data_IF_682478887959
#
_entry.id   IF_682478887959
#
_cell.length_a   1.000
_cell.length_b   1.000
_cell.length_c   1.000
_cell.angle_alpha   90.00
_cell.angle_beta   90.00
_cell.angle_gamma   90.00
#
_symmetry.space_group_name_H-M   'P 1'
#
loop_
_entity.id
_entity.type
_entity.pdbx_description
1 polymer ?
#
# COMPACT_ATOMS: atom_id res chain seq x y z
N UNK A 1 4.67 -26.40 -18.48
CA UNK A 1 3.11 -25.85 -18.69
C UNK A 1 3.20 -24.49 -19.32
N UNK A 2 2.50 -24.17 -20.58
CA UNK A 2 2.53 -22.37 -20.72
C UNK A 2 1.57 -21.64 -20.06
N UNK A 3 2.43 -20.70 -18.70
CA UNK A 3 2.02 -20.02 -17.90
C UNK A 3 1.67 -19.14 -19.00
N UNK A 4 1.03 -17.83 -17.95
CA UNK A 4 1.25 -16.86 -18.81
C UNK A 4 3.16 -15.75 -18.69
N UNK A 5 3.10 -14.65 -19.90
CA UNK A 5 4.03 -14.52 -20.10
C UNK A 5 4.55 -13.93 -19.05
N UNK A 6 5.53 -13.49 -18.52
CA UNK A 6 6.62 -13.01 -17.06
C UNK A 6 7.57 -12.10 -17.89
N UNK A 7 7.30 -10.97 -16.65
CA UNK A 7 8.56 -9.91 -17.36
C UNK A 7 9.25 -9.46 -15.71
N UNK A 8 10.36 -9.64 -15.67
CA UNK A 8 10.86 -9.08 -14.43
C UNK A 8 11.69 -7.81 -14.70
N UNK A 9 11.44 -6.77 -14.10
CA UNK A 9 11.73 -5.28 -13.95
C UNK A 9 12.32 -4.76 -12.50
N UNK A 10 13.30 -4.27 -12.99
CA UNK A 10 14.35 -3.65 -11.59
C UNK A 10 14.40 -2.27 -11.30
N UNK A 11 13.33 -1.90 -10.68
CA UNK A 11 13.40 -0.68 -10.59
C UNK A 11 13.17 -0.15 -8.95
N UNK A 12 12.86 1.32 -8.57
CA UNK A 12 12.23 1.70 -7.42
C UNK A 12 11.00 2.11 -7.74
N UNK A 13 9.78 1.85 -6.76
CA UNK A 13 8.50 1.74 -6.83
C UNK A 13 8.43 3.15 -6.98
N UNK A 14 9.10 4.50 -6.04
CA UNK A 14 8.68 5.29 -5.79
C UNK A 14 9.54 6.38 -6.73
N UNK A 15 9.74 6.18 -8.07
CA UNK A 15 10.23 6.14 -9.29
C UNK A 15 10.21 5.63 -10.10
N UNK A 16 9.28 4.86 -10.87
CA UNK A 16 8.79 3.48 -11.65
C UNK A 16 9.42 4.37 -13.60
N UNK A 17 9.38 3.88 -14.19
CA UNK A 17 10.07 4.45 -15.26
C UNK A 17 9.27 4.89 -15.40
N UNK A 18 9.61 6.03 -16.44
CA UNK A 18 8.67 7.12 -17.24
C UNK A 18 7.84 6.45 -18.90
N UNK A 19 8.63 5.74 -19.22
CA UNK A 19 8.16 5.45 -20.11
C UNK A 19 7.67 4.12 -20.68
N UNK A 20 7.41 3.24 -21.52
CA UNK A 20 7.00 1.91 -22.06
C UNK A 20 6.14 1.50 -20.97
N UNK A 21 6.09 0.34 -20.98
CA UNK A 21 4.42 0.70 -19.99
C UNK A 21 4.24 0.69 -19.24
N UNK A 22 5.10 1.67 -18.20
CA UNK A 22 4.90 2.43 -17.25
C UNK A 22 4.45 3.65 -17.58
N UNK A 23 3.49 3.78 -18.96
CA UNK A 23 2.91 4.82 -19.02
C UNK A 23 1.74 4.44 -20.09
N UNK A 24 0.73 3.84 -18.88
CA UNK A 24 -0.78 3.59 -19.43
C UNK A 24 -0.50 2.24 -19.99
N UNK A 25 0.89 1.49 -19.75
CA UNK A 25 0.35 0.24 -20.25
C UNK A 25 -0.28 -0.92 -19.25
N UNK A 26 -0.72 -0.61 -18.41
CA UNK A 26 -1.27 -1.77 -17.48
C UNK A 26 -2.77 -1.19 -17.36
N UNK A 27 -3.62 -2.57 -17.04
CA UNK A 27 -5.38 -2.90 -16.67
C UNK A 27 -5.36 -2.73 -15.35
N UNK A 28 -4.10 -3.84 -14.88
CA UNK A 28 -4.54 -3.46 -13.04
C UNK A 28 -2.72 -3.78 -12.47
N UNK A 29 -3.10 -2.82 -11.21
CA UNK A 29 -1.80 -3.12 -10.32
C UNK A 29 -2.16 -3.50 -9.31
N UNK A 30 -1.01 -4.23 -8.42
CA UNK A 30 -1.49 -4.87 -7.22
C UNK A 30 -0.27 -4.68 -6.64
N UNK A 31 -0.43 -4.59 -5.07
CA UNK A 31 0.67 -4.42 -4.26
C UNK A 31 0.02 -5.38 -2.79
N UNK A 32 0.81 -6.39 -2.49
CA UNK A 32 1.12 -7.18 -1.13
C UNK A 32 1.97 -7.10 -0.52
N UNK A 33 1.66 -6.85 1.19
CA UNK A 33 2.78 -6.56 2.53
C UNK A 33 3.83 -5.96 1.83
N UNK A 34 4.16 -5.06 0.69
CA UNK A 34 4.99 -4.28 0.44
C UNK A 34 5.16 -2.56 1.23
N UNK A 35 4.08 -1.98 1.68
CA UNK A 35 3.36 -0.78 2.08
C UNK A 35 4.16 -0.40 3.20
N UNK A 36 4.60 -0.99 4.24
CA UNK A 36 4.95 -0.70 5.05
C UNK A 36 6.91 -0.28 5.36
N UNK A 37 7.29 -0.90 3.84
CA UNK A 37 8.61 0.23 3.52
C UNK A 37 9.00 1.32 2.83
N UNK A 38 7.48 2.06 3.10
CA UNK A 38 7.72 3.63 2.22
C UNK A 38 7.20 4.10 3.51
N UNK A 39 8.00 5.54 3.70
CA UNK A 39 7.28 6.39 4.64
C UNK A 39 6.48 7.25 4.23
N UNK A 40 5.54 7.61 4.86
CA UNK A 40 4.40 8.46 4.61
C UNK A 40 4.45 9.29 3.56
N UNK A 41 5.87 10.32 3.19
CA UNK A 41 6.17 11.34 2.59
C UNK A 41 6.34 10.51 0.86
N UNK A 42 6.43 9.26 1.38
CA UNK A 42 7.14 8.83 -0.13
C UNK A 42 5.72 8.30 -0.81
N UNK A 43 4.59 8.19 -0.23
CA UNK A 43 3.10 7.50 -0.57
C UNK A 43 2.54 8.14 -2.01
N UNK A 44 2.82 9.57 -2.12
CA UNK A 44 2.25 10.18 -2.87
C UNK A 44 2.88 10.24 -4.15
N UNK A 45 4.69 10.25 -4.43
CA UNK A 45 5.43 9.30 -5.76
C UNK A 45 4.68 7.86 -5.75
N UNK A 46 5.00 7.53 -4.87
CA UNK A 46 4.52 6.00 -5.17
C UNK A 46 3.13 5.40 -6.03
N UNK A 47 2.25 6.76 -5.96
CA UNK A 47 0.45 6.24 -6.00
C UNK A 47 0.40 7.56 -7.45
N UNK A 48 1.42 8.01 -7.76
CA UNK A 48 1.07 8.91 -9.13
C UNK A 48 2.07 7.84 -9.75
N UNK A 49 3.04 7.17 -9.75
CA UNK A 49 4.04 6.42 -10.10
C UNK A 49 2.94 5.23 -10.92
N UNK A 50 2.23 4.58 -9.87
CA UNK A 50 1.40 3.22 -10.68
C UNK A 50 0.21 4.16 -11.40
N UNK A 51 -0.69 5.35 -10.82
CA UNK A 51 -1.69 6.18 -11.93
C UNK A 51 -0.89 6.44 -13.22
N UNK A 52 0.28 6.76 -13.70
CA UNK A 52 0.81 7.13 -14.52
C UNK A 52 0.74 5.61 -15.68
N UNK A 53 1.40 4.36 -14.72
CA UNK A 53 0.94 3.27 -15.51
C UNK A 53 -0.20 2.64 -15.90
N UNK A 54 -1.02 2.79 -14.89
CA UNK A 54 -2.15 2.36 -15.54
C UNK A 54 -3.22 3.38 -16.86
N UNK A 55 -3.80 2.26 -17.49
CA UNK A 55 -4.41 2.64 -18.81
C UNK A 55 -5.52 3.48 -17.84
N UNK A 56 -6.20 4.47 -19.02
CA UNK A 56 -8.09 5.21 -18.47
C UNK A 56 -8.46 3.94 -17.83
N UNK A 57 -9.61 4.11 -17.12
CA UNK A 57 -10.36 3.29 -16.24
C UNK A 57 -9.52 2.00 -15.51
N UNK A 58 -8.24 1.70 -15.91
CA UNK A 58 -7.43 0.81 -15.12
C UNK A 58 -7.14 1.06 -13.81
N UNK A 59 -6.99 -0.40 -12.70
CA UNK A 59 -7.41 -0.46 -11.38
C UNK A 59 -6.17 -0.57 -10.57
N UNK A 60 -6.10 0.24 -9.32
CA UNK A 60 -5.13 -0.24 -8.29
C UNK A 60 -5.59 -0.24 -7.42
N UNK A 61 -5.28 -2.22 -6.94
CA UNK A 61 -5.79 -3.10 -5.97
C UNK A 61 -4.92 -3.54 -4.79
N UNK A 62 -5.32 -3.53 -3.29
CA UNK A 62 -4.36 -3.94 -2.20
C UNK A 62 -5.08 -3.80 -1.31
N UNK A 63 -4.76 -4.81 -0.52
CA UNK A 63 -5.53 -5.10 1.15
C UNK A 63 -4.91 -3.99 2.53
N UNK A 64 -5.96 -3.60 3.14
CA UNK A 64 -5.48 -2.92 4.47
C UNK A 64 -6.30 -3.56 5.03
N UNK A 65 -5.63 -3.96 6.52
CA UNK A 65 -6.12 -4.33 7.58
C UNK A 65 -6.57 -3.36 8.44
N UNK A 66 -7.47 -3.45 9.15
CA UNK A 66 -8.08 -2.78 10.34
C UNK A 66 -7.20 -2.74 11.27
N UNK A 67 -7.37 -1.11 11.95
CA UNK A 67 -6.56 -0.87 13.35
C UNK A 67 -6.47 -1.89 13.89
N UNK A 68 -5.24 -2.45 14.76
CA UNK A 68 -5.74 -3.48 16.15
C UNK A 68 -5.93 -2.59 17.32
N UNK A 69 -6.91 -3.23 18.33
CA UNK A 69 -7.81 -2.45 19.21
C UNK A 69 -6.41 -2.20 20.25
N UNK A 70 -6.71 -1.10 21.27
CA UNK A 70 -5.53 -0.93 22.36
C UNK A 70 -5.02 -1.99 23.27
N UNK A 71 -6.34 -2.90 23.69
CA UNK A 71 -6.32 -3.84 24.68
C UNK A 71 -5.66 -4.89 23.59
N UNK A 72 -5.36 -5.33 22.15
CA UNK A 72 -4.78 -5.63 22.02
C UNK A 72 -3.11 -6.34 22.10
N UNK A 73 -2.74 -7.36 22.51
CA UNK A 73 -1.51 -7.55 22.29
C UNK A 73 -0.56 -7.18 20.89
N UNK A 74 -1.09 -7.58 19.93
CA UNK A 74 -0.43 -7.25 18.37
C UNK A 74 -0.25 -5.54 18.44
N UNK A 75 -2.09 -4.35 19.16
CA UNK A 75 -1.29 -3.09 19.08
C UNK A 75 -0.17 -2.93 19.57
N UNK A 76 0.49 -3.58 20.54
CA UNK A 76 1.42 -3.15 21.55
C UNK A 76 2.79 -3.57 21.14
N UNK A 77 2.75 -4.76 20.54
CA UNK A 77 3.96 -5.51 19.41
C UNK A 77 4.32 -4.46 18.50
N UNK A 78 3.22 -4.21 17.54
CA UNK A 78 3.44 -3.45 16.10
C UNK A 78 3.79 -1.78 16.51
N UNK A 79 3.15 -0.97 17.99
CA UNK A 79 3.57 0.02 18.12
C UNK A 79 5.36 -0.29 18.81
N UNK A 80 5.78 -1.12 19.31
CA UNK A 80 7.31 -1.23 20.31
C UNK A 80 8.17 -1.94 18.94
N UNK A 81 7.74 -2.69 17.82
CA UNK A 81 8.58 -1.80 16.59
C UNK A 81 9.15 -1.42 15.85
N UNK A 82 7.92 -0.33 15.71
CA UNK A 82 7.83 0.56 15.22
C UNK A 82 8.52 1.39 15.77
N UNK A 83 8.59 1.55 17.18
CA UNK A 83 9.65 2.46 17.99
C UNK A 83 10.92 2.08 18.17
N UNK A 84 11.03 0.69 18.30
CA UNK A 84 12.39 -0.04 17.83
C UNK A 84 13.28 0.51 16.82
N UNK A 85 12.78 0.67 15.50
CA UNK A 85 13.23 1.14 14.22
C UNK A 85 13.47 1.94 14.20
N UNK A 86 12.67 3.29 14.98
CA UNK A 86 13.06 4.46 14.95
C UNK A 86 13.98 4.98 15.78
N UNK A 87 13.80 4.35 17.09
CA UNK A 87 15.21 4.67 18.01
C UNK A 87 16.79 4.03 17.03
N UNK A 88 16.56 2.92 16.61
CA UNK A 88 17.96 2.85 15.83
C UNK A 88 18.05 3.11 14.43
N UNK A 89 17.22 3.85 13.68
CA UNK A 89 17.46 4.67 12.71
C UNK A 89 17.79 6.07 13.54
N UNK A 90 17.86 6.81 14.68
CA UNK A 90 18.69 7.79 15.31
C UNK A 90 19.77 6.86 15.64
N UNK A 91 20.48 5.92 15.51
CA UNK A 91 21.81 5.54 16.08
C UNK A 91 22.39 4.87 15.34
N UNK A 92 21.91 4.32 13.91
CA UNK A 92 22.73 3.76 13.27
C UNK A 92 22.11 4.10 11.50
N UNK A 93 23.35 4.18 10.82
CA UNK A 93 22.77 3.99 9.23
C UNK A 93 23.46 2.90 8.61
N UNK A 94 22.90 2.58 7.29
CA UNK A 94 21.86 2.87 7.02
C UNK A 94 20.31 2.98 7.47
N UNK A 95 19.38 4.21 7.32
CA UNK A 95 17.84 3.62 7.81
C UNK A 95 17.50 2.49 7.52
N UNK A 96 16.96 1.78 8.51
CA UNK A 96 15.80 0.53 8.12
C UNK A 96 14.54 0.67 7.92
N UNK A 97 13.86 1.08 7.11
CA UNK A 97 12.67 1.10 6.32
C UNK A 97 11.40 0.33 6.64
N UNK A 98 11.10 -0.12 7.85
CA UNK A 98 9.85 -0.96 7.62
C UNK A 98 8.88 -0.48 8.96
N UNK A 99 7.42 -0.30 8.67
CA UNK A 99 7.14 0.16 9.56
C UNK A 99 5.61 -0.42 9.50
N UNK A 100 4.93 -0.94 10.72
CA UNK A 100 3.94 -1.64 10.59
C UNK A 100 2.39 -0.33 10.70
N UNK A 101 2.71 0.61 11.73
CA UNK A 101 1.67 1.92 11.91
C UNK A 101 1.42 3.02 10.61
N UNK A 102 2.17 3.11 9.87
CA UNK A 102 2.91 4.29 9.09
C UNK A 102 1.78 4.10 7.74
N UNK A 103 1.10 3.14 7.62
CA UNK A 103 -0.18 3.29 6.75
C UNK A 103 -1.46 3.05 6.77
N UNK A 104 -2.04 3.97 7.59
CA UNK A 104 -3.54 4.57 8.32
C UNK A 104 -4.24 4.30 6.91
N UNK A 105 -5.22 3.91 6.72
CA UNK A 105 -6.81 4.16 5.92
C UNK A 105 -7.04 5.15 5.23
N UNK A 106 -7.26 6.13 6.65
CA UNK A 106 -7.55 7.40 6.54
C UNK A 106 -6.90 8.38 5.24
N UNK A 107 -5.35 8.50 5.54
CA UNK A 107 -4.21 9.24 4.66
C UNK A 107 -4.02 8.96 3.42
N UNK A 108 -4.04 7.17 3.47
CA UNK A 108 -4.41 6.16 2.43
C UNK A 108 -4.87 6.70 1.28
N UNK A 109 -5.97 6.91 1.53
CA UNK A 109 -7.54 7.10 0.92
C UNK A 109 -7.06 8.71 0.21
N UNK A 110 -6.63 9.45 1.14
CA UNK A 110 -6.33 11.02 0.73
C UNK A 110 -5.12 11.05 -0.29
N UNK A 111 -4.56 10.29 -0.03
CA UNK A 111 -2.67 10.41 -1.09
C UNK A 111 -3.35 9.60 -2.53
N UNK A 112 -4.43 8.74 -2.27
CA UNK A 112 -4.76 8.09 -3.64
C UNK A 112 -5.67 9.28 -4.59
N UNK A 113 -6.63 9.89 -3.68
CA UNK A 113 -7.73 10.48 -4.61
C UNK A 113 -6.49 11.76 -4.65
N UNK A 114 -5.43 12.32 -4.31
CA UNK A 114 -4.66 13.52 -4.77
C UNK A 114 -3.84 13.23 -5.82
N UNK A 115 -3.72 11.60 -5.89
CA UNK A 115 -2.87 11.00 -7.34
C UNK A 115 -4.15 10.99 -8.84
N UNK A 116 -5.18 11.27 -8.20
CA UNK A 116 -6.22 11.34 -9.59
C UNK A 116 -7.21 9.78 -9.69
N UNK A 117 -7.17 8.96 -8.00
CA UNK A 117 -8.23 7.98 -7.89
C UNK A 117 -9.18 7.90 -7.48
N UNK A 118 -9.93 7.55 -8.27
CA UNK A 118 -11.75 6.71 -7.83
C UNK A 118 -11.53 5.70 -6.66
N UNK A 119 -11.58 6.43 -5.24
CA UNK A 119 -11.19 4.91 -4.49
C UNK A 119 -12.63 4.45 -3.53
N UNK A 120 -12.32 3.12 -3.72
CA UNK A 120 -13.77 2.24 -3.46
C UNK A 120 -13.02 1.36 -2.51
N UNK A 121 -14.00 0.36 -1.33
CA UNK A 121 -13.32 -0.20 -0.47
C UNK A 121 -14.40 -1.24 -0.37
N UNK A 122 -14.02 -2.60 -0.38
CA UNK A 122 -14.68 -3.80 -0.51
C UNK A 122 -14.37 -4.63 1.01
N UNK A 123 -15.52 -5.13 1.35
CA UNK A 123 -14.57 -5.81 2.85
C UNK A 123 -14.56 -7.14 2.16
N UNK A 124 -13.32 -7.73 3.11
CA UNK A 124 -12.60 -9.23 2.34
C UNK A 124 -12.84 -9.95 3.65
N UNK A 125 -14.31 -10.79 3.53
CA UNK A 125 -14.97 -11.30 4.09
C UNK A 125 -14.38 -13.16 5.05
N UNK A 126 -13.23 -13.17 3.83
CA UNK A 126 -12.47 -14.26 4.58
C UNK A 126 -11.82 -13.96 6.12
N UNK A 127 -11.51 -12.89 6.17
CA UNK A 127 -10.95 -12.43 7.50
C UNK A 127 -11.82 -12.18 8.22
N UNK A 128 -13.13 -12.13 8.43
CA UNK A 128 -14.21 -11.80 9.48
C UNK A 128 -14.43 -10.33 9.38
N UNK A 129 -14.82 -10.37 10.77
CA UNK A 129 -15.04 -8.78 11.49
C UNK A 129 -14.97 -8.78 12.44
N UNK A 130 -15.15 -7.62 12.83
CA UNK A 130 -15.06 -7.11 13.97
C UNK A 130 -16.37 -7.00 15.32
N UNK A 131 -16.09 -6.69 16.38
CA UNK A 131 -16.97 -6.63 16.95
C UNK A 131 -18.01 -5.30 16.81
N UNK A 132 -17.95 -4.78 16.11
CA UNK A 132 -18.54 -3.37 15.76
C UNK A 132 -19.52 -3.56 14.23
N UNK A 133 -19.16 -5.13 13.82
CA UNK A 133 -19.84 -5.37 12.22
C UNK A 133 -18.37 -4.76 10.89
N UNK A 134 -17.51 -3.96 11.72
CA UNK A 134 -16.74 -3.87 10.85
C UNK A 134 -16.06 -5.04 10.04
N UNK A 135 -15.68 -4.91 8.59
CA UNK A 135 -14.46 -5.94 8.17
C UNK A 135 -13.53 -5.84 8.66
N UNK A 136 -12.35 -6.82 9.19
CA UNK A 136 -10.80 -6.64 9.74
C UNK A 136 -10.09 -6.37 8.49
N UNK A 137 -10.47 -6.96 6.95
CA UNK A 137 -9.27 -6.29 6.51
C UNK A 137 -10.67 -5.82 5.20
N UNK A 138 -10.36 -4.50 4.41
CA UNK A 138 -10.79 -4.32 3.33
C UNK A 138 -9.88 -4.18 2.14
N UNK A 139 -10.74 -4.76 1.08
CA UNK A 139 -9.78 -4.34 -0.48
C UNK A 139 -10.24 -2.95 -1.11
N UNK A 140 -9.05 -2.45 -0.93
CA UNK A 140 -8.87 -0.80 -1.73
C UNK A 140 -8.96 -1.06 -2.95
N UNK A 141 -9.63 -0.68 -3.64
CA UNK A 141 -9.92 -0.60 -5.30
C UNK A 141 -10.08 1.15 -5.59
N UNK A 142 -8.87 1.33 -6.50
CA UNK A 142 -8.85 2.45 -6.51
C UNK A 142 -8.27 2.82 -8.25
N UNK A 143 -9.22 3.25 -8.90
CA UNK A 143 -9.66 3.44 -10.08
C UNK A 143 -9.03 4.75 -10.67
N UNK A 144 -8.61 4.92 -11.65
CA UNK A 144 -8.22 5.90 -12.49
C UNK A 144 -8.96 6.42 -13.12
N UNK A 145 -9.39 7.29 -13.38
CA UNK A 145 -10.35 7.88 -14.62
C UNK A 145 -10.02 8.26 -15.69
#
# INVERSE_FOLDING_TARGET
PDGPAVDWVRADARALPPSGPFDGGFDLAVSFGAFGHFLPSERPALFAGVHRALRPGGLFAFPIGAPQPFASPWYWALLGFDAVMRARNLLRRPPFVMYYRTFPLGPVREDLTAAGFDVRLLPLEGFGRRPDGSPHWRLVVARKR
#
